data_IF_667821702847
#
_entry.id   IF_667821702847
#
_cell.length_a   1.000
_cell.length_b   1.000
_cell.length_c   1.000
_cell.angle_alpha   90.00
_cell.angle_beta   90.00
_cell.angle_gamma   90.00
#
_symmetry.space_group_name_H-M   'P 1'
#
loop_
_entity.id
_entity.type
_entity.pdbx_description
1 polymer ?
#
# COMPACT_ATOMS: atom_id res chain seq x y z
N UNK A 1 48.30 -25.35 39.56
CA UNK A 1 46.55 -25.80 39.07
C UNK A 1 45.53 -24.82 38.33
N UNK A 2 45.34 -25.12 37.03
CA UNK A 2 44.50 -23.95 36.39
C UNK A 2 42.88 -24.53 36.45
N UNK A 3 42.10 -22.90 36.96
CA UNK A 3 40.47 -23.14 37.29
C UNK A 3 40.29 -21.88 36.66
N UNK A 4 39.45 -22.05 36.64
CA UNK A 4 38.12 -21.84 35.65
C UNK A 4 37.93 -20.85 34.77
N UNK A 5 37.53 -21.53 33.43
CA UNK A 5 36.62 -21.25 32.43
C UNK A 5 35.54 -19.53 32.98
N UNK A 6 34.91 -18.96 32.23
CA UNK A 6 33.97 -18.23 32.32
C UNK A 6 33.71 -17.40 31.21
N UNK A 7 32.78 -17.81 30.66
CA UNK A 7 31.79 -17.63 29.37
C UNK A 7 31.55 -16.32 30.05
N UNK A 8 32.14 -15.14 29.03
CA UNK A 8 31.39 -13.49 29.23
C UNK A 8 30.51 -13.87 27.78
N UNK A 9 29.54 -14.17 27.38
CA UNK A 9 28.80 -14.08 26.36
C UNK A 9 26.94 -13.96 26.89
N UNK A 10 26.59 -12.86 27.54
CA UNK A 10 25.05 -12.75 27.64
C UNK A 10 25.02 -11.24 27.47
N UNK A 11 25.15 -10.88 26.42
CA UNK A 11 24.94 -8.93 26.35
C UNK A 11 24.09 -8.96 25.02
N UNK A 12 23.94 -9.81 24.15
CA UNK A 12 24.00 -9.94 22.41
C UNK A 12 22.08 -10.11 22.60
N UNK A 13 21.49 -10.66 23.26
CA UNK A 13 19.94 -11.39 23.15
C UNK A 13 18.84 -10.17 23.37
N UNK A 14 19.16 -9.02 23.89
CA UNK A 14 18.17 -8.29 24.52
C UNK A 14 17.71 -7.23 23.31
N UNK A 15 18.68 -6.89 22.65
CA UNK A 15 18.32 -5.76 21.05
C UNK A 15 17.48 -6.51 20.33
N UNK A 16 17.44 -8.07 20.00
CA UNK A 16 16.71 -8.64 19.40
C UNK A 16 15.36 -9.02 19.38
N UNK A 17 14.77 -9.31 20.86
CA UNK A 17 13.40 -8.93 21.31
C UNK A 17 12.62 -7.49 21.41
N UNK A 18 13.81 -6.44 21.45
CA UNK A 18 12.71 -4.88 20.99
C UNK A 18 12.60 -4.52 19.71
N UNK A 19 13.28 -5.11 18.95
CA UNK A 19 13.09 -4.63 17.11
C UNK A 19 11.74 -5.50 16.66
N UNK A 20 11.68 -6.79 17.45
CA UNK A 20 10.36 -7.38 17.26
C UNK A 20 8.79 -7.28 17.55
N UNK A 21 8.63 -6.08 18.41
CA UNK A 21 7.78 -6.19 19.58
C UNK A 21 6.89 -4.71 19.21
N UNK A 22 7.73 -3.57 18.33
CA UNK A 22 6.81 -2.55 18.25
C UNK A 22 6.19 -3.06 17.20
N UNK A 23 4.50 -2.42 17.86
CA UNK A 23 3.92 -2.95 16.40
C UNK A 23 4.07 -1.84 15.64
N UNK A 24 4.62 -1.94 14.00
CA UNK A 24 4.38 -0.96 13.47
C UNK A 24 3.73 -0.36 13.61
N UNK A 25 3.39 1.39 13.72
CA UNK A 25 2.00 2.13 14.05
C UNK A 25 1.39 1.77 12.77
N UNK A 26 0.32 0.88 12.85
CA UNK A 26 -0.18 1.10 11.21
C UNK A 26 -0.83 2.03 11.01
N UNK A 27 -0.43 2.35 9.93
CA UNK A 27 -0.13 4.01 9.18
C UNK A 27 -1.61 4.32 9.54
N UNK A 28 -2.10 5.10 10.28
CA UNK A 28 -3.32 5.29 10.32
C UNK A 28 -3.68 5.80 8.95
N UNK A 29 -5.41 4.97 9.04
CA UNK A 29 -6.21 5.40 7.85
C UNK A 29 -6.23 6.50 8.04
N UNK A 30 -6.22 7.42 6.77
CA UNK A 30 -6.36 8.52 6.06
C UNK A 30 -8.02 8.68 5.72
N UNK A 31 -8.31 7.61 5.45
CA UNK A 31 -9.78 7.04 4.88
C UNK A 31 -10.41 6.80 5.71
N UNK A 32 -11.78 7.23 5.87
CA UNK A 32 -12.99 6.55 6.56
C UNK A 32 -13.54 5.46 6.00
N UNK A 33 -13.27 4.24 6.23
CA UNK A 33 -13.99 2.74 6.18
C UNK A 33 -15.78 2.88 5.74
N UNK A 34 -16.11 2.89 5.21
CA UNK A 34 -17.74 3.34 4.16
C UNK A 34 -18.23 1.49 4.91
N UNK A 35 -19.86 1.51 4.75
CA UNK A 35 -20.57 0.85 5.44
C UNK A 35 -20.44 -0.79 4.51
N UNK A 36 -19.82 -0.94 3.37
CA UNK A 36 -19.39 -2.18 2.90
C UNK A 36 -18.06 -2.83 2.81
N UNK A 37 -17.49 -1.69 3.56
CA UNK A 37 -15.60 -2.56 3.90
C UNK A 37 -14.91 -1.56 3.02
N UNK A 38 -15.03 -0.48 2.29
CA UNK A 38 -14.97 0.36 1.21
C UNK A 38 -14.79 1.47 1.78
N UNK A 39 -13.46 1.95 0.93
CA UNK A 39 -13.01 3.30 1.00
C UNK A 39 -12.46 4.30 0.00
N UNK A 40 -12.44 5.34 -0.64
CA UNK A 40 -11.81 5.79 -1.83
C UNK A 40 -10.71 6.43 -1.49
N UNK A 41 -9.79 6.37 -2.24
CA UNK A 41 -8.28 6.76 -2.23
C UNK A 41 -7.97 7.58 -3.49
N UNK A 42 -7.62 9.04 -3.19
CA UNK A 42 -7.63 9.82 -4.53
C UNK A 42 -6.09 9.34 -4.85
N UNK A 43 -5.58 9.21 -6.15
CA UNK A 43 -4.20 8.86 -6.35
C UNK A 43 -3.41 9.61 -8.00
N UNK A 44 -2.61 9.23 -8.52
CA UNK A 44 -2.15 9.99 -9.57
C UNK A 44 -1.00 9.09 -9.93
N UNK A 45 -1.77 8.46 -11.44
CA UNK A 45 -0.94 7.04 -11.96
C UNK A 45 0.56 7.88 -12.29
N UNK A 46 1.75 7.31 -11.90
CA UNK A 46 3.05 7.44 -11.94
C UNK A 46 3.56 6.45 -13.22
N UNK A 47 3.38 5.46 -13.27
CA UNK A 47 3.71 4.06 -14.39
C UNK A 47 2.72 3.18 -14.86
N UNK A 48 2.65 3.24 -16.16
CA UNK A 48 1.86 2.08 -16.95
C UNK A 48 2.73 1.47 -17.79
N UNK A 49 2.65 -0.55 -17.69
CA UNK A 49 3.55 -1.34 -18.06
C UNK A 49 2.59 -2.27 -18.79
N UNK A 50 2.48 -2.57 -20.15
CA UNK A 50 1.82 -3.36 -20.58
C UNK A 50 2.38 -4.77 -20.43
N UNK A 51 1.37 -5.99 -20.57
CA UNK A 51 2.17 -6.91 -20.58
C UNK A 51 1.51 -8.08 -21.74
N UNK A 52 2.23 -9.09 -21.73
CA UNK A 52 1.96 -10.04 -23.14
C UNK A 52 0.75 -10.52 -23.37
N UNK A 53 -0.71 -10.71 -22.15
CA UNK A 53 -1.51 -11.25 -22.54
C UNK A 53 -2.45 -10.29 -22.72
N UNK A 54 -1.74 -8.87 -23.00
CA UNK A 54 -2.93 -7.85 -23.68
C UNK A 54 -3.84 -6.78 -22.34
N UNK A 55 -3.04 -6.89 -21.02
CA UNK A 55 -3.60 -6.35 -19.57
C UNK A 55 -2.24 -5.17 -19.66
N UNK A 56 -2.65 -4.03 -18.72
CA UNK A 56 -1.71 -3.24 -18.67
C UNK A 56 -1.40 -3.08 -16.91
N UNK A 57 -0.18 -3.55 -16.07
CA UNK A 57 -0.14 -3.28 -14.82
C UNK A 57 0.40 -1.51 -14.62
N UNK A 58 -0.62 -1.12 -13.47
CA UNK A 58 -0.80 0.48 -13.69
C UNK A 58 -0.25 0.79 -11.33
N UNK A 59 0.57 1.84 -12.04
CA UNK A 59 1.46 1.61 -10.89
C UNK A 59 0.97 3.63 -10.38
N UNK A 60 -0.07 3.49 -9.44
CA UNK A 60 -0.54 4.68 -8.75
C UNK A 60 0.12 5.40 -7.47
N UNK A 61 0.16 6.58 -7.12
CA UNK A 61 0.82 6.96 -5.81
C UNK A 61 -0.39 7.69 -5.04
N UNK A 62 -0.96 7.75 -4.09
CA UNK A 62 -1.47 7.88 -3.45
C UNK A 62 -1.51 9.48 -3.11
N UNK A 63 -2.86 10.73 -2.93
CA UNK A 63 -2.68 12.10 -3.09
C UNK A 63 -2.11 12.24 -1.65
N UNK A 64 -2.77 11.53 -0.75
CA UNK A 64 -2.79 11.95 0.80
C UNK A 64 -1.53 11.65 1.88
N UNK A 65 -1.00 10.27 1.54
CA UNK A 65 -0.50 9.61 2.68
C UNK A 65 0.87 9.00 1.38
N UNK A 66 0.68 8.98 0.28
CA UNK A 66 2.13 8.78 -0.70
C UNK A 66 1.98 6.86 -0.61
N UNK A 67 1.09 6.12 -0.44
CA UNK A 67 1.10 5.01 -0.20
C UNK A 67 1.62 4.49 -2.18
N UNK A 68 1.91 3.77 -2.41
CA UNK A 68 1.67 3.24 -3.71
C UNK A 68 0.65 1.56 -3.75
N UNK A 69 -0.05 2.16 -4.68
CA UNK A 69 -1.45 1.66 -5.29
C UNK A 69 -1.21 0.51 -6.63
N UNK A 70 -1.00 -0.32 -6.66
CA UNK A 70 -0.88 -1.24 -8.05
C UNK A 70 -2.48 -2.47 -8.56
N UNK A 71 -2.58 -2.16 -9.74
CA UNK A 71 -3.54 -3.03 -10.17
C UNK A 71 -3.23 -2.99 -11.58
N UNK A 72 -4.07 -4.46 -12.50
CA UNK A 72 -4.31 -4.22 -13.42
C UNK A 72 -5.57 -3.72 -14.27
N UNK A 73 -5.20 -3.00 -15.94
CA UNK A 73 -6.34 -2.54 -16.72
C UNK A 73 -6.50 -3.45 -17.81
N UNK A 74 -7.53 -3.76 -18.55
CA UNK A 74 -7.06 -3.87 -20.06
C UNK A 74 -6.80 -2.81 -21.01
N UNK A 75 -5.74 -3.34 -22.17
CA UNK A 75 -4.99 -2.09 -22.84
C UNK A 75 -6.10 -1.19 -23.80
N UNK A 76 -7.35 -1.83 -23.76
CA UNK A 76 -8.15 -0.55 -24.35
C UNK A 76 -8.89 0.66 -23.15
N UNK A 77 -8.14 0.76 -21.81
CA UNK A 77 -8.85 1.04 -21.24
C UNK A 77 -7.63 2.53 -21.65
N UNK A 78 -8.51 3.90 -21.55
CA UNK A 78 -7.81 5.03 -22.06
C UNK A 78 -7.51 5.66 -20.63
N UNK A 79 -6.84 4.93 -19.76
CA UNK A 79 -6.04 5.77 -18.66
C UNK A 79 -4.63 6.04 -19.11
N UNK A 80 -4.31 7.47 -18.61
CA UNK A 80 -2.71 7.93 -18.97
C UNK A 80 -1.94 8.01 -17.34
N UNK A 81 -0.75 8.30 -17.85
CA UNK A 81 0.20 8.16 -17.14
C UNK A 81 0.24 10.13 -16.45
N UNK A 82 0.02 10.88 -15.00
CA UNK A 82 -0.24 11.92 -14.60
C UNK A 82 -1.99 11.92 -14.30
N UNK A 83 -2.84 10.44 -14.79
CA UNK A 83 -4.20 11.06 -14.43
C UNK A 83 -4.36 11.02 -13.17
N UNK A 84 -5.61 11.92 -12.83
CA UNK A 84 -6.50 11.43 -11.68
C UNK A 84 -7.19 10.53 -11.53
N UNK A 85 -6.47 9.59 -10.56
CA UNK A 85 -7.84 8.70 -10.20
C UNK A 85 -8.41 8.53 -8.99
N UNK A 86 -9.27 8.40 -8.44
CA UNK A 86 -10.54 7.49 -7.32
C UNK A 86 -10.17 6.13 -6.97
N UNK A 87 -9.52 5.68 -6.75
CA UNK A 87 -9.40 4.23 -6.23
C UNK A 87 -10.49 3.74 -5.40
N UNK A 88 -11.21 3.01 -5.92
CA UNK A 88 -12.22 2.37 -4.45
C UNK A 88 -10.85 0.95 -4.08
N UNK A 89 -11.01 1.06 -2.72
CA UNK A 89 -10.25 0.18 -2.22
C UNK A 89 -11.09 -0.85 -1.27
N UNK A 90 -10.99 -2.23 -1.08
CA UNK A 90 -11.49 -2.78 -0.35
C UNK A 90 -10.20 -2.56 1.24
N UNK A 91 -10.92 -2.58 1.84
CA UNK A 91 -10.25 -2.47 3.36
C UNK A 91 -10.29 -4.20 4.07
N UNK A 92 -10.60 -4.76 3.46
CA UNK A 92 -10.70 -6.57 4.01
C UNK A 92 -10.69 -6.68 5.49
N UNK A 93 -11.70 -6.09 5.62
CA UNK A 93 -12.36 -6.04 7.26
C UNK A 93 -11.19 -5.94 8.02
N UNK A 94 -10.40 -5.28 7.96
CA UNK A 94 -9.14 -4.34 8.74
C UNK A 94 -9.13 -2.96 8.65
N UNK A 95 -10.06 -1.76 9.36
CA UNK A 95 -9.84 -0.64 8.40
C UNK A 95 -9.15 -0.12 9.32
N UNK A 96 -8.50 -0.17 10.64
CA UNK A 96 -7.19 0.36 11.16
C UNK A 96 -5.81 -0.57 10.52
N UNK A 97 -5.83 -0.93 9.42
CA UNK A 97 -4.54 -1.71 8.66
C UNK A 97 -4.53 -1.77 7.22
N UNK A 98 -3.73 -0.92 6.94
CA UNK A 98 -3.50 -1.40 5.28
C UNK A 98 -3.04 -2.29 4.60
N UNK A 99 -2.25 -2.80 5.09
CA UNK A 99 -1.40 -4.02 4.62
C UNK A 99 -1.64 -4.85 3.74
N UNK A 100 -2.84 -5.25 3.79
CA UNK A 100 -4.03 -6.01 3.09
C UNK A 100 -5.27 -6.00 2.52
N UNK A 101 -4.87 -4.41 2.38
CA UNK A 101 -5.95 -3.30 1.51
C UNK A 101 -5.95 -4.30 -0.36
N UNK A 102 -6.75 -3.54 -1.04
CA UNK A 102 -6.75 -4.16 -2.24
C UNK A 102 -7.48 -3.33 -3.04
N UNK A 103 -7.02 -2.56 -4.08
CA UNK A 103 -7.87 -1.79 -5.30
C UNK A 103 -8.82 -2.85 -6.08
N UNK A 104 -10.51 -2.38 -5.88
CA UNK A 104 -10.76 -3.44 -6.29
C UNK A 104 -11.72 -2.48 -7.99
N UNK A 105 -11.39 -0.99 -7.51
CA UNK A 105 -11.71 -0.66 -9.40
C UNK A 105 -11.16 1.23 -9.02
N UNK A 106 -11.08 1.43 -9.82
CA UNK A 106 -10.57 3.14 -10.22
C UNK A 106 -11.15 3.61 -11.30
N UNK A 107 -11.94 5.27 -10.78
CA UNK A 107 -12.82 5.95 -11.36
C UNK A 107 -11.85 6.58 -11.60
N UNK A 108 -11.91 7.27 -13.33
CA UNK A 108 -11.30 8.17 -13.60
C UNK A 108 -11.62 9.32 -14.40
N UNK A 109 -11.10 10.51 -14.91
CA UNK A 109 -11.32 11.10 -16.11
C UNK A 109 -10.38 12.55 -16.40
N UNK A 110 -10.15 11.71 -17.76
CA UNK A 110 -9.24 12.51 -18.53
C UNK A 110 -9.14 13.40 -19.01
N UNK A 111 -10.51 14.30 -19.26
CA UNK A 111 -10.60 15.39 -19.80
C UNK A 111 -11.51 15.92 -19.27
N UNK A 112 -12.20 15.95 -18.03
CA UNK A 112 -13.46 15.91 -17.25
C UNK A 112 -12.69 17.38 -16.63
N UNK A 113 -12.93 18.72 -16.72
CA UNK A 113 -12.74 20.25 -16.39
C UNK A 113 -12.95 19.69 -14.98
N UNK A 114 -12.34 20.12 -13.93
CA UNK A 114 -12.95 20.41 -12.39
C UNK A 114 -13.99 21.87 -12.89
N UNK A 115 -15.30 21.85 -13.05
CA UNK A 115 -16.14 23.26 -13.19
C UNK A 115 -16.64 23.50 -11.90
#
# INVERSE_FOLDING_TARGET
>A
MKLAKKITTAAALAAALLAGTAPKAAAQCPYTVGPLGRYIAPAIVQGMTATDDGAVEVWCTDALDGDDWFFTVDAKTDLRIYDRVQLVVDANDTPDNFADDRVVDALFCHDCTED
#
